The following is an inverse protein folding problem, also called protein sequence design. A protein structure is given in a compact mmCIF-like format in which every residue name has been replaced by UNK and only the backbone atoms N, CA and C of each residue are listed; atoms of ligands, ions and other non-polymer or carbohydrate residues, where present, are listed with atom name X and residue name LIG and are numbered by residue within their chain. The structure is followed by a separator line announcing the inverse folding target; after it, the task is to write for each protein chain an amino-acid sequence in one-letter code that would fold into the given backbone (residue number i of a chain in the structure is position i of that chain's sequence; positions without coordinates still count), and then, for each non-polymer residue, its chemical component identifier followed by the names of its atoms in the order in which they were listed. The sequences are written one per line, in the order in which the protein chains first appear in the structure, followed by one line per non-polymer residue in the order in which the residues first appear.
data_IF_834227081406
#
_entry.id   IF_834227081406
#
_cell.length_a   1.000
_cell.length_b   1.000
_cell.length_c   1.000
_cell.angle_alpha   90.00
_cell.angle_beta   90.00
_cell.angle_gamma   90.00
#
_symmetry.space_group_name_H-M   'P 1'
#
loop_
_entity.id
_entity.type
_entity.pdbx_description
1 polymer ?
#
# COMPACT_ATOMS: atom_id res chain seq x y z
N UNK A 1 9.57 6.56 -3.53
CA UNK A 1 8.52 5.78 -3.87
C UNK A 1 7.85 4.99 -2.57
N UNK A 2 6.56 5.98 -2.45
CA UNK A 2 6.27 5.55 -1.59
C UNK A 2 5.11 3.71 -2.42
N UNK A 3 3.91 3.15 -2.03
CA UNK A 3 3.75 1.81 -2.08
C UNK A 3 2.30 2.49 -1.95
N UNK A 4 1.07 1.73 -2.75
CA UNK A 4 -0.27 2.27 -2.17
C UNK A 4 -0.70 1.09 -2.52
N UNK A 5 -1.91 0.87 -1.72
CA UNK A 5 -3.53 0.22 -1.97
C UNK A 5 -4.52 1.20 -2.82
N UNK A 6 -4.44 1.31 -3.50
CA UNK A 6 -5.57 2.30 -4.02
C UNK A 6 -6.67 1.79 -3.85
N UNK A 7 -7.84 2.85 -3.87
CA UNK A 7 -9.64 2.54 -3.56
C UNK A 7 -9.86 3.08 -5.15
N UNK A 8 -10.65 2.30 -5.71
CA UNK A 8 -11.31 3.27 -6.93
C UNK A 8 -12.80 2.86 -6.56
N UNK A 9 -13.80 3.78 -7.30
CA UNK A 9 -15.03 3.98 -7.70
C UNK A 9 -15.12 4.66 -9.15
N UNK A 10 -16.51 3.22 -9.51
CA UNK A 10 -16.58 3.50 -11.23
C UNK A 10 -17.40 4.68 -11.14
N UNK A 11 -17.74 6.14 -11.63
CA UNK A 11 -18.42 6.91 -11.55
C UNK A 11 -19.58 6.71 -12.63
N UNK A 12 -19.25 5.70 -13.38
CA UNK A 12 -20.25 5.10 -14.62
C UNK A 12 -21.27 4.11 -13.78
N UNK A 13 -20.42 2.58 -13.92
CA UNK A 13 -21.59 1.54 -13.09
C UNK A 13 -21.24 1.63 -11.51
N UNK A 14 -20.85 2.24 -11.16
CA UNK A 14 -20.74 2.53 -9.57
C UNK A 14 -20.21 1.13 -8.57
N UNK A 15 -19.26 0.45 -9.58
CA UNK A 15 -18.46 -0.97 -8.85
C UNK A 15 -16.97 -0.04 -8.25
N UNK A 16 -16.69 -0.87 -7.05
CA UNK A 16 -14.98 -0.65 -6.57
C UNK A 16 -14.37 -1.55 -6.67
N UNK A 17 -13.23 -0.99 -6.69
CA UNK A 17 -12.02 -2.12 -7.13
C UNK A 17 -10.44 -1.40 -6.47
N UNK A 18 -10.33 -1.83 -6.23
CA UNK A 18 -8.49 -1.73 -5.82
C UNK A 18 -7.14 -2.09 -6.37
N UNK A 19 -6.67 -1.43 -6.51
CA UNK A 19 -5.18 -1.85 -7.61
C UNK A 19 -4.16 -1.21 -6.30
N UNK A 20 -2.36 -2.08 -6.06
CA UNK A 20 -1.69 -1.76 -6.04
C UNK A 20 -0.67 -1.23 -6.60
N UNK A 21 0.19 -0.18 -6.25
CA UNK A 21 0.90 0.71 -7.43
C UNK A 21 1.83 1.58 -6.50
N UNK A 22 2.76 1.86 -6.98
CA UNK A 22 4.07 3.07 -6.80
C UNK A 22 3.41 4.24 -6.59
N UNK A 23 2.26 4.73 -6.85
CA UNK A 23 1.91 6.31 -6.99
C UNK A 23 -0.02 6.29 -7.07
N UNK A 24 -0.86 7.12 -6.37
CA UNK A 24 -2.38 7.40 -6.24
C UNK A 24 -2.51 8.10 -7.89
N UNK A 25 -2.63 7.23 -9.02
CA UNK A 25 -2.32 7.60 -10.19
C UNK A 25 -4.27 6.87 -10.43
N UNK A 26 -4.48 7.69 -12.13
CA UNK A 26 -5.58 7.13 -12.14
C UNK A 26 -5.90 5.80 -12.79
N UNK A 27 -6.95 4.77 -12.89
CA UNK A 27 -7.38 3.71 -13.30
C UNK A 27 -8.27 3.62 -14.31
N UNK A 28 -8.38 2.66 -15.17
CA UNK A 28 -9.84 2.04 -15.98
C UNK A 28 -10.10 1.26 -15.19
N UNK A 29 -11.51 1.42 -15.12
CA UNK A 29 -12.75 0.04 -14.83
C UNK A 29 -12.39 -0.90 -15.40
N UNK A 30 -12.17 -1.79 -14.72
CA UNK A 30 -11.70 -3.16 -14.63
C UNK A 30 -13.33 -4.03 -15.22
N UNK A 31 -14.52 -3.50 -14.67
CA UNK A 31 -15.55 -3.94 -15.18
C UNK A 31 -16.55 -3.78 -16.46
N UNK A 32 -16.10 -2.25 -16.68
CA UNK A 32 -17.37 -1.87 -18.14
C UNK A 32 -16.72 -0.81 -18.86
N UNK A 33 -15.22 -0.72 -18.59
CA UNK A 33 -13.98 0.22 -19.42
C UNK A 33 -13.90 1.43 -19.41
N UNK A 34 -14.70 1.61 -18.42
CA UNK A 34 -14.75 3.50 -18.11
C UNK A 34 -13.45 4.06 -17.63
N UNK A 35 -13.04 5.03 -18.12
CA UNK A 35 -11.77 5.54 -17.61
C UNK A 35 -11.44 6.73 -16.98
N UNK A 36 -10.22 6.85 -16.44
CA UNK A 36 -9.96 8.24 -15.46
C UNK A 36 -10.24 8.27 -14.23
N UNK A 37 -10.36 6.85 -13.56
CA UNK A 37 -10.75 7.26 -12.25
C UNK A 37 -9.84 7.52 -11.05
N UNK A 38 -9.53 8.25 -10.61
CA UNK A 38 -8.48 8.64 -9.61
C UNK A 38 -9.33 7.72 -8.22
N UNK A 39 -8.05 7.41 -7.70
CA UNK A 39 -8.59 6.55 -6.27
C UNK A 39 -9.27 7.85 -5.93
N UNK A 40 -10.38 7.55 -4.78
CA UNK A 40 -11.01 7.87 -3.66
C UNK A 40 -10.14 7.59 -2.35
N UNK A 41 -9.67 7.37 -2.02
CA UNK A 41 -8.98 6.73 -0.79
C UNK A 41 -7.62 5.60 -0.99
N UNK A 42 -5.98 6.00 -0.61
CA UNK A 42 -5.07 5.19 -0.61
C UNK A 42 -4.75 4.87 0.74
N UNK A 43 -4.57 3.93 0.92
CA UNK A 43 -3.93 2.86 2.06
C UNK A 43 -2.32 3.26 1.89
N UNK A 44 -1.48 3.63 2.46
CA UNK A 44 -0.11 4.10 2.72
C UNK A 44 0.52 2.50 2.86
N UNK A 45 1.62 1.64 2.18
CA UNK A 45 2.11 0.60 2.55
C UNK A 45 3.63 0.86 2.12
N UNK A 46 3.87 2.19 2.27
CA UNK A 46 5.33 2.12 2.06
C UNK A 46 6.06 1.39 2.51
N UNK A 47 5.66 1.49 4.07
CA UNK A 47 6.16 1.17 5.46
C UNK A 47 4.73 0.07 6.13
N UNK A 48 4.91 -1.30 6.43
CA UNK A 48 4.07 -2.14 6.94
C UNK A 48 5.00 -2.73 8.07
N UNK A 49 4.14 -3.34 9.00
CA UNK A 49 4.43 -4.53 9.85
C UNK A 49 3.99 -5.85 9.79
N UNK A 50 4.87 -6.15 9.28
CA UNK A 50 4.51 -7.85 9.44
C UNK A 50 4.98 -9.13 10.19
N UNK A 51 3.97 -9.74 11.01
CA UNK A 51 4.29 -10.62 11.26
C UNK A 51 5.24 -11.88 11.36
N UNK A 52 6.19 -12.35 12.24
CA UNK A 52 6.40 -13.38 11.64
C UNK A 52 6.88 -14.56 12.76
N UNK A 53 6.43 -15.90 12.82
CA UNK A 53 6.74 -16.25 14.44
C UNK A 53 6.27 -15.30 15.73
N UNK A 54 7.51 -14.88 16.31
CA UNK A 54 6.98 -14.69 17.51
C UNK A 54 7.64 -12.94 17.89
N UNK A 55 7.76 -12.48 16.48
CA UNK A 55 8.34 -11.30 16.06
C UNK A 55 7.33 -10.42 15.02
N UNK A 56 7.82 -8.93 14.84
CA UNK A 56 7.46 -7.95 14.35
C UNK A 56 7.86 -7.32 13.81
N UNK A 57 7.86 -7.58 12.23
CA UNK A 57 9.03 -7.14 11.38
C UNK A 57 8.65 -5.90 10.97
N UNK A 58 9.47 -4.86 10.97
CA UNK A 58 8.91 -3.58 10.16
C UNK A 58 9.59 -3.60 8.58
N UNK A 59 9.07 -3.80 7.68
CA UNK A 59 9.43 -3.60 6.41
C UNK A 59 9.05 -2.09 5.32
N UNK A 60 10.18 -1.76 4.58
CA UNK A 60 9.81 -0.97 3.62
C UNK A 60 10.15 -1.29 2.59
N UNK A 61 9.15 -0.92 1.37
CA UNK A 61 9.58 -0.86 0.23
C UNK A 61 10.73 0.43 -0.69
N UNK A 62 11.80 -0.16 -1.28
CA UNK A 62 12.23 0.94 -1.63
C UNK A 62 11.72 1.86 -2.76
N UNK A 63 12.22 3.66 -2.45
CA UNK A 63 12.27 4.05 -3.43
C UNK A 63 12.24 3.67 -5.35
N UNK A 64 13.11 2.51 -5.22
CA UNK A 64 13.20 2.12 -6.78
C UNK A 64 12.39 0.74 -7.12
N UNK A 65 11.18 0.95 -6.37
CA UNK A 65 10.20 -0.23 -6.16
C UNK A 65 9.07 0.52 -7.45
N UNK A 66 9.28 -0.49 -9.03
CA UNK A 66 7.98 0.34 -9.83
C UNK A 66 6.55 -0.80 -9.95
N UNK A 67 7.06 -1.73 -10.11
CA UNK A 67 6.13 -2.93 -10.75
C UNK A 67 5.48 -3.93 -9.53
N UNK A 68 6.39 -4.03 -8.21
CA UNK A 68 6.29 -4.98 -7.01
C UNK A 68 6.55 -3.99 -6.20
N UNK A 69 6.32 -4.18 -5.10
CA UNK A 69 6.66 -3.55 -3.54
C UNK A 69 7.91 -4.81 -3.54
N UNK A 70 9.13 -4.13 -3.23
CA UNK A 70 10.43 -4.57 -2.69
C UNK A 70 10.83 -4.36 -1.65
N UNK A 71 9.93 -4.82 -0.78
CA UNK A 71 10.04 -4.64 1.07
C UNK A 71 11.45 -5.10 1.34
N UNK A 72 11.88 -4.37 1.94
CA UNK A 72 13.41 -4.60 2.71
C UNK A 72 13.04 -4.31 4.46
N UNK A 73 13.87 -5.36 5.11
CA UNK A 73 13.88 -5.38 6.47
C UNK A 73 14.63 -4.06 6.78
N UNK A 74 13.71 -3.53 8.03
CA UNK A 74 14.60 -1.69 8.35
C UNK A 74 14.34 -2.32 9.81
N UNK A 75 13.17 -3.12 10.43
CA UNK A 75 14.01 -3.40 12.06
C UNK A 75 12.78 -4.54 12.70
N UNK A 76 13.11 -5.17 13.70
CA UNK A 76 12.64 -6.77 14.19
C UNK A 76 12.04 -6.23 16.01
N UNK A 77 11.02 -6.14 16.17
CA UNK A 77 10.44 -6.19 17.84
C UNK A 77 9.91 -7.56 18.17
N UNK A 78 9.84 -7.05 19.56
CA UNK A 78 9.06 -8.67 19.64
C UNK A 78 7.56 -8.12 19.88
N UNK A 79 7.13 -7.04 19.43
CA UNK A 79 5.50 -6.73 20.25
C UNK A 79 4.95 -5.26 18.87
N UNK A 80 4.53 -5.91 18.67
CA UNK A 80 3.41 -5.12 17.88
C UNK A 80 3.29 -3.30 17.61
N UNK A 81 3.21 -3.16 19.50
CA UNK A 81 3.24 -1.80 19.76
C UNK A 81 4.96 -1.22 19.35
N UNK A 82 5.59 -1.75 19.69
CA UNK A 82 7.12 -1.28 19.46
C UNK A 82 7.26 -1.21 17.73
N UNK A 83 6.75 -1.69 16.94
CA UNK A 83 6.94 -2.24 15.81
C UNK A 83 6.21 -0.94 15.19
N UNK A 84 4.65 -0.37 15.69
CA UNK A 84 4.22 0.73 15.71
C UNK A 84 4.45 2.18 15.68
N UNK A 85 4.84 1.59 17.45
CA UNK A 85 6.27 3.12 17.34
C UNK A 85 7.18 3.70 17.02
N UNK A 86 7.46 2.83 16.16
CA UNK A 86 8.65 2.73 15.36
C UNK A 86 8.90 3.39 14.29
N UNK A 87 7.22 3.20 13.27
CA UNK A 87 6.43 3.09 12.70
C UNK A 87 6.13 4.81 12.81
N UNK A 88 5.68 5.43 13.40
CA UNK A 88 5.44 6.59 14.41
C UNK A 88 6.17 7.68 14.74
N UNK A 89 7.62 7.43 14.62
CA UNK A 89 8.50 8.56 16.01
C UNK A 89 9.53 8.71 14.41
N UNK A 90 9.42 7.80 13.73
CA UNK A 90 10.46 7.83 12.09
C UNK A 90 10.41 9.32 11.60
#
# INVERSE_FOLDING_TARGET
MAWFLNRYKCARCGRDWTDEWSCMCDDDCPHCGARHMSPHYSDDLTEIVEPRDNVFVVLRSPETAEHDPAYRVLAIFPTLKQADDYLRLG
#
